data_IF_595195196238
#
_entry.id   IF_595195196238
#
_cell.length_a   1.000
_cell.length_b   1.000
_cell.length_c   1.000
_cell.angle_alpha   90.00
_cell.angle_beta   90.00
_cell.angle_gamma   90.00
#
_symmetry.space_group_name_H-M   'P 1'
#
loop_
_entity.id
_entity.type
_entity.pdbx_description
1 polymer ?
#
# COMPACT_ATOMS: atom_id res chain seq x y z
N UNK A 1 15.52 22.63 12.08
CA UNK A 1 14.87 21.37 12.30
C UNK A 1 14.45 20.69 13.80
N UNK A 2 15.84 20.13 14.12
CA UNK A 2 15.79 19.77 15.59
C UNK A 2 15.18 19.76 16.70
N UNK A 3 14.71 21.41 16.70
CA UNK A 3 14.32 22.25 17.82
C UNK A 3 12.73 22.08 17.96
N UNK A 4 12.34 21.84 16.57
CA UNK A 4 10.46 21.42 16.28
C UNK A 4 10.21 19.92 16.71
N UNK A 5 10.82 18.87 15.96
CA UNK A 5 10.64 17.43 16.21
C UNK A 5 10.29 17.01 18.05
N UNK A 6 11.38 18.11 18.64
CA UNK A 6 11.55 17.89 20.14
C UNK A 6 9.89 17.96 20.83
N UNK A 7 9.57 19.46 20.49
CA UNK A 7 8.26 20.15 20.41
C UNK A 7 7.27 19.23 19.97
N UNK A 8 6.94 18.76 18.68
CA UNK A 8 6.25 18.41 18.15
C UNK A 8 5.74 16.55 18.77
N UNK A 9 7.42 15.97 19.50
CA UNK A 9 6.91 14.54 20.42
C UNK A 9 6.60 15.19 21.50
N UNK A 10 7.23 16.11 22.33
CA UNK A 10 6.34 16.61 23.70
C UNK A 10 4.69 16.82 23.42
N UNK A 11 4.40 16.87 22.65
CA UNK A 11 2.80 17.48 22.16
C UNK A 11 2.17 16.52 21.88
N UNK A 12 2.91 15.31 20.77
CA UNK A 12 2.31 14.09 21.07
C UNK A 12 2.21 12.97 21.88
N UNK A 13 3.25 12.68 23.10
CA UNK A 13 3.30 12.05 24.67
C UNK A 13 2.40 12.71 24.93
N UNK A 14 1.91 14.14 25.24
CA UNK A 14 1.20 14.97 26.10
C UNK A 14 -0.15 14.51 25.43
N UNK A 15 -0.81 14.43 24.55
CA UNK A 15 -1.93 14.46 23.63
C UNK A 15 -2.45 12.37 24.00
N UNK A 16 -1.18 11.88 23.76
CA UNK A 16 -1.35 10.49 24.16
C UNK A 16 -1.97 10.23 25.60
N UNK A 17 -0.89 10.80 26.65
CA UNK A 17 -1.34 11.08 27.82
C UNK A 17 -2.72 11.27 28.56
N UNK A 18 -3.14 12.37 27.65
CA UNK A 18 -5.16 12.94 27.87
C UNK A 18 -5.98 11.84 27.05
N UNK A 19 -5.46 10.46 26.57
CA UNK A 19 -6.30 9.97 25.61
C UNK A 19 -6.69 10.55 24.26
N UNK A 20 -5.88 10.99 23.47
CA UNK A 20 -6.05 11.71 22.13
C UNK A 20 -5.45 11.25 21.75
N UNK A 21 -5.71 10.65 20.70
CA UNK A 21 -4.98 9.78 19.35
C UNK A 21 -4.65 10.99 18.20
N UNK A 22 -3.85 11.16 17.70
CA UNK A 22 -3.32 12.04 16.60
C UNK A 22 -3.01 10.93 15.64
N UNK A 23 -4.11 11.31 14.15
CA UNK A 23 -3.26 10.53 13.37
C UNK A 23 -2.65 12.05 12.22
N UNK A 24 -1.83 11.97 11.82
CA UNK A 24 -1.16 12.88 10.94
C UNK A 24 -1.45 12.43 9.70
N UNK A 25 -0.87 13.19 8.49
CA UNK A 25 -1.29 13.34 7.30
C UNK A 25 0.31 14.30 6.51
N UNK A 26 0.75 12.77 5.64
CA UNK A 26 2.17 13.92 4.74
C UNK A 26 1.71 13.96 3.11
N UNK A 27 1.63 14.27 2.65
CA UNK A 27 1.00 14.65 1.39
C UNK A 27 2.52 15.16 1.05
N UNK A 28 3.22 14.16 -0.32
CA UNK A 28 4.15 14.27 -1.15
C UNK A 28 3.64 14.74 -2.18
N UNK A 29 4.22 16.37 -2.70
CA UNK A 29 4.72 17.03 -3.68
C UNK A 29 4.98 15.68 -5.07
N UNK A 30 4.45 16.29 -6.08
CA UNK A 30 4.54 15.72 -7.71
C UNK A 30 6.14 16.07 -7.83
N UNK A 31 7.32 15.68 -8.45
CA UNK A 31 8.42 15.82 -8.71
C UNK A 31 10.34 15.96 -7.73
N UNK A 32 9.56 15.37 -6.63
CA UNK A 32 10.20 14.96 -5.67
C UNK A 32 11.56 14.22 -6.12
N UNK A 33 12.89 14.54 -5.61
CA UNK A 33 14.14 14.45 -6.15
C UNK A 33 14.37 12.75 -5.37
N UNK A 34 15.70 12.13 -5.65
CA UNK A 34 16.10 11.07 -4.77
C UNK A 34 16.41 11.55 -3.26
N UNK A 35 17.33 12.90 -3.42
CA UNK A 35 17.90 13.31 -2.37
C UNK A 35 16.77 14.09 -1.14
N UNK A 36 15.63 14.33 -1.81
CA UNK A 36 14.51 14.70 -0.89
C UNK A 36 13.82 13.58 -0.37
N UNK A 37 13.42 12.66 -1.44
CA UNK A 37 12.85 11.19 -0.56
C UNK A 37 14.05 10.92 0.63
N UNK A 38 15.01 10.91 0.39
CA UNK A 38 16.19 10.31 1.23
C UNK A 38 15.79 11.36 2.60
N UNK A 39 16.06 12.66 2.36
CA UNK A 39 15.91 13.24 3.35
C UNK A 39 14.77 13.53 4.32
N UNK A 40 13.56 12.87 3.48
CA UNK A 40 12.14 12.58 4.31
C UNK A 40 12.25 11.37 4.98
N UNK A 41 12.66 10.64 4.73
CA UNK A 41 13.24 8.96 5.32
C UNK A 41 13.64 9.44 6.47
N UNK A 42 14.75 10.38 6.37
CA UNK A 42 15.56 10.55 7.57
C UNK A 42 14.82 10.96 8.55
N UNK A 43 13.97 11.89 8.19
CA UNK A 43 12.67 13.06 8.83
C UNK A 43 12.15 11.86 9.73
N UNK A 44 11.35 11.00 9.10
CA UNK A 44 10.24 10.29 9.53
C UNK A 44 10.70 9.16 10.62
N UNK A 45 11.99 8.59 9.86
CA UNK A 45 12.71 7.90 11.01
C UNK A 45 12.99 8.28 12.29
N UNK A 46 13.45 9.52 12.33
CA UNK A 46 13.70 10.66 13.52
C UNK A 46 12.35 10.82 14.29
N UNK A 47 11.24 11.18 13.46
CA UNK A 47 9.79 11.40 14.46
C UNK A 47 9.38 10.05 14.92
N UNK A 48 10.00 8.75 14.26
CA UNK A 48 9.25 7.82 15.12
C UNK A 48 9.77 7.55 15.94
N UNK A 49 11.50 7.46 16.15
CA UNK A 49 12.26 7.75 17.55
C UNK A 49 11.54 8.19 18.29
N UNK A 50 11.36 10.17 18.34
CA UNK A 50 10.71 10.45 19.34
C UNK A 50 9.58 10.84 19.66
N UNK A 51 8.83 10.03 18.87
CA UNK A 51 7.03 9.59 19.31
C UNK A 51 6.80 8.07 19.60
N UNK A 52 8.28 7.74 19.56
CA UNK A 52 8.04 6.13 20.59
C UNK A 52 7.69 5.87 21.62
N UNK A 53 7.53 5.37 22.63
CA UNK A 53 7.21 5.28 24.05
C UNK A 53 6.64 3.64 24.26
N UNK A 54 7.53 3.37 25.45
CA UNK A 54 7.65 1.85 26.21
C UNK A 54 7.72 2.49 27.90
N UNK A 55 6.71 2.03 28.02
CA UNK A 55 5.00 2.60 28.97
C UNK A 55 5.37 3.98 28.96
N UNK A 56 5.29 4.87 30.57
CA UNK A 56 5.46 6.50 30.11
C UNK A 56 6.76 7.12 29.77
N UNK A 57 7.86 6.09 29.08
CA UNK A 57 9.00 6.96 28.26
C UNK A 57 9.20 7.06 27.36
N UNK A 58 9.65 8.51 26.74
CA UNK A 58 9.92 8.38 25.27
C UNK A 58 11.69 7.32 24.97
N UNK A 59 11.04 6.56 23.62
CA UNK A 59 11.96 5.61 23.36
C UNK A 59 13.44 6.63 23.19
N UNK A 60 13.27 7.67 22.33
CA UNK A 60 14.53 8.56 22.01
C UNK A 60 15.18 8.68 23.00
N UNK A 61 15.10 9.44 24.42
CA UNK A 61 15.19 9.65 25.67
C UNK A 61 16.68 8.59 25.82
N UNK A 62 15.68 7.27 25.87
CA UNK A 62 16.32 6.05 26.51
C UNK A 62 17.60 5.74 25.80
N UNK A 63 17.41 5.76 24.38
CA UNK A 63 18.36 4.87 23.25
C UNK A 63 19.50 5.87 22.29
N UNK A 64 18.76 6.77 21.85
CA UNK A 64 19.58 7.89 21.26
C UNK A 64 20.03 8.95 21.77
N UNK A 65 19.74 9.99 22.63
CA UNK A 65 19.98 10.69 23.30
C UNK A 65 21.58 11.55 23.87
N UNK A 66 22.53 12.17 23.18
CA UNK A 66 23.92 12.17 23.04
C UNK A 66 23.68 13.34 24.29
N UNK A 67 22.72 14.35 24.24
CA UNK A 67 23.26 15.45 25.49
C UNK A 67 23.44 14.94 26.84
N UNK A 68 24.82 14.94 26.89
CA UNK A 68 24.80 14.60 28.75
C UNK A 68 23.45 15.24 29.97
N UNK A 69 23.11 16.64 29.47
CA UNK A 69 22.32 16.94 30.65
C UNK A 69 21.07 16.49 30.65
N UNK A 70 20.63 16.22 29.64
CA UNK A 70 19.38 15.46 28.90
C UNK A 70 18.87 13.41 29.52
N UNK A 71 20.63 13.36 28.93
CA UNK A 71 20.60 11.65 29.79
C UNK A 71 20.63 11.35 30.93
N UNK A 72 21.30 12.72 31.88
CA UNK A 72 21.39 12.75 33.23
C UNK A 72 19.62 13.14 33.95
N UNK A 73 18.84 14.05 33.39
CA UNK A 73 17.52 14.52 33.67
C UNK A 73 16.98 12.93 32.72
N UNK A 74 16.96 12.29 32.15
CA UNK A 74 16.00 11.29 31.76
C UNK A 74 15.97 9.59 33.04
N UNK A 75 14.56 9.69 33.30
CA UNK A 75 14.57 8.62 34.48
C UNK A 75 14.69 7.49 33.61
N UNK A 76 15.58 6.66 34.42
CA UNK A 76 15.48 5.24 34.02
C UNK A 76 14.60 4.10 34.18
N UNK A 77 14.29 3.79 33.19
CA UNK A 77 12.98 2.55 32.85
C UNK A 77 13.94 1.25 32.70
N UNK A 78 12.81 0.71 33.85
CA UNK A 78 13.33 -0.52 33.85
C UNK A 78 12.56 -1.49 32.98
N UNK A 79 13.14 -2.32 32.22
CA UNK A 79 12.51 -2.82 30.92
C UNK A 79 12.47 -4.71 31.47
N UNK A 80 10.81 -4.73 30.79
CA UNK A 80 10.71 -6.02 31.19
C UNK A 80 11.28 -6.92 30.02
N UNK A 81 12.59 -7.95 30.48
CA UNK A 81 12.89 -9.20 29.60
C UNK A 81 11.40 -9.56 28.92
N UNK A 82 10.68 -10.15 28.97
CA UNK A 82 9.07 -10.92 28.93
C UNK A 82 9.20 -10.29 27.91
N UNK A 83 9.06 -8.61 27.84
CA UNK A 83 8.35 -7.59 27.09
C UNK A 83 8.98 -5.93 26.54
N UNK A 84 9.90 -6.31 25.67
CA UNK A 84 10.95 -5.33 25.37
C UNK A 84 10.28 -4.68 24.59
N UNK A 85 9.14 -4.58 24.23
CA UNK A 85 8.43 -3.95 22.77
C UNK A 85 8.07 -2.16 23.37
N UNK A 86 8.09 -1.04 22.78
CA UNK A 86 7.56 -0.12 22.65
C UNK A 86 6.77 -0.09 21.84
N UNK A 87 5.85 0.97 21.67
CA UNK A 87 5.16 1.29 20.72
C UNK A 87 4.96 2.99 19.82
N UNK A 88 4.75 2.90 18.92
CA UNK A 88 4.86 4.43 18.15
C UNK A 88 3.30 4.52 17.88
N UNK A 89 3.12 5.96 19.15
CA UNK A 89 2.45 6.89 19.47
C UNK A 89 1.43 7.59 18.04
N UNK A 90 2.51 8.23 17.13
CA UNK A 90 2.76 9.30 16.44
C UNK A 90 1.57 9.26 15.08
N UNK A 91 0.65 7.72 14.80
CA UNK A 91 0.15 7.25 13.74
C UNK A 91 0.11 8.50 12.66
N UNK A 92 0.54 7.94 11.31
CA UNK A 92 1.18 8.68 10.17
C UNK A 92 0.61 8.21 9.01
N UNK A 93 -0.42 8.71 8.19
CA UNK A 93 -0.95 8.80 6.56
C UNK A 93 0.04 9.09 5.77
N UNK A 94 0.60 8.88 4.48
CA UNK A 94 1.84 9.09 3.34
C UNK A 94 0.87 8.87 2.48
N UNK A 95 0.20 10.26 1.66
CA UNK A 95 -0.04 9.90 0.00
C UNK A 95 0.60 10.80 -1.12
N UNK A 96 0.42 10.65 -2.01
CA UNK A 96 0.98 11.41 -3.21
C UNK A 96 1.72 10.87 -4.19
N UNK A 97 2.25 10.94 -5.09
CA UNK A 97 2.80 10.22 -6.14
C UNK A 97 4.00 9.24 -5.85
N UNK A 98 5.13 9.65 -4.43
CA UNK A 98 5.57 8.66 -4.00
C UNK A 98 5.66 8.19 -2.95
N UNK A 99 4.18 8.04 -2.68
CA UNK A 99 4.05 7.14 -0.89
C UNK A 99 4.63 5.96 -1.01
N UNK A 100 4.40 5.28 -2.11
CA UNK A 100 4.22 4.08 -2.23
C UNK A 100 6.15 3.16 -2.47
N UNK A 101 6.64 4.49 -2.93
CA UNK A 101 8.19 4.17 -3.18
C UNK A 101 8.92 4.75 -1.65
N UNK A 102 8.21 5.93 -1.35
CA UNK A 102 8.94 5.99 0.35
C UNK A 102 8.47 4.94 1.28
N UNK A 103 7.67 4.06 1.33
CA UNK A 103 6.69 3.00 2.08
C UNK A 103 8.30 2.01 2.25
N UNK A 104 8.19 1.11 0.65
CA UNK A 104 9.10 0.13 0.81
C UNK A 104 10.86 0.51 0.84
N UNK A 105 11.38 1.86 0.53
CA UNK A 105 12.44 2.49 1.29
C UNK A 105 12.57 2.44 2.42
N UNK A 106 11.51 2.78 3.21
CA UNK A 106 11.67 3.37 4.81
C UNK A 106 11.41 1.88 5.32
N UNK A 107 11.01 0.87 4.90
CA UNK A 107 11.39 -0.30 5.79
C UNK A 107 12.99 -0.70 5.51
N UNK A 108 13.51 -0.84 4.92
CA UNK A 108 14.80 -1.04 4.58
C UNK A 108 15.66 -0.06 5.02
N UNK A 109 15.77 1.07 4.80
CA UNK A 109 16.15 2.56 5.89
C UNK A 109 15.98 2.14 7.19
N UNK A 110 14.82 1.76 7.57
CA UNK A 110 14.42 1.79 9.15
C UNK A 110 15.37 0.35 9.83
N UNK A 111 15.41 -0.68 8.89
CA UNK A 111 16.39 -1.78 9.18
C UNK A 111 17.78 -1.36 9.30
N UNK A 112 18.49 -1.05 7.88
CA UNK A 112 19.85 -0.44 7.91
C UNK A 112 19.77 0.79 8.90
N UNK A 113 19.28 1.73 9.23
CA UNK A 113 19.59 3.15 9.84
C UNK A 113 19.77 2.60 11.51
N UNK A 114 20.48 1.59 12.13
CA UNK A 114 21.22 1.59 13.29
C UNK A 114 22.25 2.70 13.14
N UNK A 115 21.16 4.46 13.78
CA UNK A 115 21.64 5.26 14.52
C UNK A 115 22.52 4.28 15.73
N UNK A 116 23.84 4.36 16.21
CA UNK A 116 24.41 3.54 16.89
C UNK A 116 23.36 4.64 18.13
N UNK A 117 22.83 3.48 19.24
CA UNK A 117 22.16 3.84 20.09
C UNK A 117 23.57 4.09 21.29
N UNK A 118 23.40 4.79 22.49
CA UNK A 118 24.20 5.00 23.53
C UNK A 118 24.78 3.54 24.32
N UNK A 119 26.17 3.72 24.60
CA UNK A 119 27.09 2.25 25.08
C UNK A 119 25.74 1.59 25.98
N UNK A 120 25.20 2.31 27.07
CA UNK A 120 24.38 2.11 28.16
C UNK A 120 23.09 2.42 27.90
N UNK A 121 22.54 1.80 26.48
CA UNK A 121 20.91 2.12 26.06
C UNK A 121 19.91 0.56 26.51
N UNK A 122 19.27 1.48 26.73
CA UNK A 122 18.43 0.30 27.18
C UNK A 122 17.56 -1.20 26.29
N UNK A 123 17.64 -2.38 26.58
CA UNK A 123 17.31 -3.36 25.88
C UNK A 123 16.03 -2.97 25.44
N UNK A 124 15.43 -2.16 24.63
CA UNK A 124 14.07 -1.68 24.26
C UNK A 124 14.17 -1.94 22.45
N UNK A 125 12.76 -2.33 21.93
CA UNK A 125 13.05 -1.94 20.74
C UNK A 125 11.38 -1.66 20.19
N UNK A 126 11.04 -1.16 19.32
CA UNK A 126 9.77 -0.46 19.10
C UNK A 126 9.49 -1.08 17.55
N UNK A 127 8.08 -1.80 17.50
CA UNK A 127 7.49 -2.20 16.25
C UNK A 127 6.57 -1.37 15.70
N UNK A 128 7.19 -1.25 14.43
CA UNK A 128 6.30 0.29 13.48
C UNK A 128 5.65 -0.81 12.32
N UNK A 129 4.25 -1.44 12.63
CA UNK A 129 3.32 -1.52 11.22
C UNK A 129 3.27 -0.57 10.18
N UNK A 130 3.76 -1.04 9.07
CA UNK A 130 3.97 -0.13 7.59
C UNK A 130 2.74 -1.18 6.78
N UNK A 131 2.06 -0.09 6.33
CA UNK A 131 1.02 -0.53 5.42
C UNK A 131 0.41 0.10 4.14
N UNK A 132 -0.19 -0.39 3.20
CA UNK A 132 -0.79 0.07 2.45
C UNK A 132 -2.93 0.40 2.90
N UNK A 133 -3.44 0.59 2.09
CA UNK A 133 -4.48 0.91 2.55
C UNK A 133 -5.44 -0.33 1.67
N UNK A 134 -5.84 -1.07 2.62
CA UNK A 134 -6.31 -2.48 2.35
C UNK A 134 -7.80 -2.20 1.87
N UNK A 135 -8.92 -3.44 2.11
CA UNK A 135 -10.41 -3.68 1.90
C UNK A 135 -11.07 -2.80 2.67
N UNK A 136 -10.67 -3.00 3.76
CA UNK A 136 -11.87 -2.44 5.09
C UNK A 136 -11.00 -0.44 4.86
N UNK A 137 -10.22 -0.05 4.23
CA UNK A 137 -10.00 1.69 4.87
C UNK A 137 -10.82 2.01 3.30
N UNK A 138 -11.14 1.21 2.34
CA UNK A 138 -11.62 1.95 1.03
C UNK A 138 -12.96 1.46 1.69
N UNK A 139 -13.65 0.42 2.27
CA UNK A 139 -15.39 -0.03 2.27
C UNK A 139 -15.50 1.00 3.05
N UNK A 140 -15.00 1.97 4.70
CA UNK A 140 -15.21 2.64 5.43
C UNK A 140 -15.05 3.76 4.36
N UNK A 141 -14.19 4.34 3.69
CA UNK A 141 -14.41 5.57 3.16
C UNK A 141 -15.78 6.00 2.15
N UNK A 142 -15.79 4.60 1.25
CA UNK A 142 -17.20 4.73 0.76
C UNK A 142 -17.99 4.61 1.55
N UNK A 143 -18.76 3.76 2.32
CA UNK A 143 -19.71 3.39 3.51
C UNK A 143 -19.87 4.81 4.50
N UNK A 144 -18.82 5.41 4.65
CA UNK A 144 -19.10 7.00 5.19
C UNK A 144 -19.30 7.97 4.39
N UNK A 145 -19.27 7.91 2.88
CA UNK A 145 -19.51 9.37 2.13
C UNK A 145 -21.27 8.89 1.60
N UNK A 146 -20.63 7.48 1.20
CA UNK A 146 -22.39 6.95 0.70
C UNK A 146 -23.38 7.30 1.61
N UNK A 147 -23.53 6.98 3.21
CA UNK A 147 -24.44 7.40 4.29
C UNK A 147 -24.80 8.84 4.13
N UNK A 148 -23.45 9.43 4.22
CA UNK A 148 -23.87 11.12 3.69
C UNK A 148 -24.83 11.63 2.67
N UNK A 149 -25.01 10.52 1.22
CA UNK A 149 -25.55 11.26 0.23
C UNK A 149 -27.11 10.03 0.34
N UNK A 150 -27.62 9.61 1.37
CA UNK A 150 -28.32 8.10 1.46
C UNK A 150 -28.22 7.07 0.52
N UNK A 151 -26.94 7.02 0.50
CA UNK A 151 -26.65 5.58 -0.58
C UNK A 151 -26.13 4.64 0.19
N UNK A 152 -25.85 3.12 -0.03
CA UNK A 152 -25.19 2.20 0.76
C UNK A 152 -24.42 1.77 -0.62
N UNK A 153 -23.06 1.22 0.18
CA UNK A 153 -22.00 0.61 -0.20
C UNK A 153 -22.03 -0.59 -0.37
N UNK A 154 -22.00 -1.18 -1.52
CA UNK A 154 -22.09 -2.33 -2.23
C UNK A 154 -20.59 -3.27 -2.08
N UNK A 155 -20.44 -4.60 -1.97
CA UNK A 155 -19.42 -5.51 -2.21
C UNK A 155 -18.71 -5.21 -3.69
N UNK A 156 -19.12 -4.87 -4.72
CA UNK A 156 -18.56 -4.71 -6.04
C UNK A 156 -18.13 -3.25 -6.10
N UNK A 157 -18.67 -1.81 -5.78
CA UNK A 157 -17.98 -0.68 -5.54
C UNK A 157 -16.89 -0.84 -4.71
N UNK A 158 -17.05 -1.64 -3.76
CA UNK A 158 -15.65 -1.42 -2.97
C UNK A 158 -14.82 -1.71 -3.71
N UNK A 159 -14.41 -2.93 -4.43
CA UNK A 159 -13.76 -3.99 -5.21
C UNK A 159 -13.54 -2.87 -6.20
N UNK A 160 -14.41 -2.33 -6.99
CA UNK A 160 -14.25 -1.93 -8.43
C UNK A 160 -13.35 -0.23 -8.09
N UNK A 161 -14.01 0.54 -7.04
CA UNK A 161 -13.40 1.74 -6.92
C UNK A 161 -11.29 1.61 -5.75
N UNK A 162 -11.70 -0.17 -4.91
CA UNK A 162 -9.89 -0.51 -4.98
C UNK A 162 -9.35 -0.79 -6.33
N UNK A 163 -9.53 -1.34 -6.57
CA UNK A 163 -8.98 -1.98 -7.89
C UNK A 163 -8.47 -0.79 -9.04
N UNK A 164 -9.65 -0.03 -9.20
CA UNK A 164 -9.18 1.27 -10.29
C UNK A 164 -8.71 2.18 -9.67
N UNK A 165 -8.76 3.07 -7.97
CA UNK A 165 -8.45 3.80 -7.63
C UNK A 165 -7.23 3.73 -7.50
N UNK A 166 -6.27 4.84 -7.18
CA UNK A 166 -4.96 4.71 -6.35
C UNK A 166 -4.91 4.61 -4.44
N UNK A 167 -6.31 5.27 -4.52
CA UNK A 167 -6.18 5.44 -2.86
C UNK A 167 -7.83 5.58 -2.26
N UNK A 168 -7.75 5.53 -1.24
CA UNK A 168 -8.94 6.09 -0.40
C UNK A 168 -9.45 7.32 -1.22
N UNK A 169 -8.58 8.29 -0.85
CA UNK A 169 -8.65 9.91 -0.92
C UNK A 169 -9.13 10.29 -2.21
N UNK A 170 -9.08 9.32 -3.06
CA UNK A 170 -9.12 9.52 -4.87
C UNK A 170 -10.48 8.87 -4.96
N UNK A 171 -10.66 7.67 -4.29
CA UNK A 171 -12.55 7.37 -3.58
C UNK A 171 -13.23 8.48 -3.64
N UNK A 172 -12.82 9.07 -2.21
CA UNK A 172 -13.63 10.25 -1.71
C UNK A 172 -13.72 11.16 -2.36
N UNK A 173 -12.75 11.74 -3.49
CA UNK A 173 -12.81 13.42 -3.83
C UNK A 173 -13.84 12.67 -5.81
N UNK A 174 -13.89 11.35 -6.15
CA UNK A 174 -14.85 10.77 -7.21
C UNK A 174 -16.09 11.27 -6.12
N UNK A 175 -16.41 10.45 -4.98
CA UNK A 175 -17.89 10.17 -4.52
C UNK A 175 -18.67 11.64 -4.21
N UNK A 176 -17.72 12.71 -3.63
CA UNK A 176 -17.93 14.29 -3.53
C UNK A 176 -18.96 14.40 -4.50
N UNK A 177 -18.41 14.15 -6.27
CA UNK A 177 -19.30 14.12 -6.87
C UNK A 177 -20.94 14.25 -7.24
N UNK A 178 -20.99 12.91 -6.43
CA UNK A 178 -22.45 12.61 -6.50
C UNK A 178 -23.58 13.24 -5.64
N UNK A 179 -25.04 13.52 -6.16
CA UNK A 179 -25.83 14.40 -5.25
C UNK A 179 -26.61 13.37 -3.93
N UNK A 180 -26.98 14.17 -3.13
CA UNK A 180 -27.90 13.37 -2.30
C UNK A 180 -29.26 12.68 -2.70
N UNK A 181 -28.93 11.29 -2.31
CA UNK A 181 -30.99 10.95 -2.57
C UNK A 181 -32.06 11.02 -1.96
N UNK A 182 -32.71 11.57 -2.59
CA UNK A 182 -34.17 11.55 -1.35
C UNK A 182 -34.23 9.92 -0.43
N UNK A 183 -34.56 9.16 -1.34
CA UNK A 183 -34.69 7.87 -0.48
C UNK A 183 -33.73 7.04 -0.39
N UNK A 184 -33.02 6.29 0.63
CA UNK A 184 -32.02 5.11 0.52
C UNK A 184 -31.83 4.26 -0.18
N UNK A 185 -30.66 4.28 -0.46
CA UNK A 185 -30.82 2.72 -2.02
C UNK A 185 -29.02 2.59 -1.95
N UNK A 186 -29.12 1.34 -2.65
CA UNK A 186 -27.55 1.17 -2.63
C UNK A 186 -26.93 2.25 -4.12
N UNK A 187 -25.35 1.80 -4.03
CA UNK A 187 -24.59 2.94 -4.45
C UNK A 187 -24.54 1.81 -6.50
N UNK A 188 -25.24 2.04 -7.39
CA UNK A 188 -24.97 1.49 -8.58
C UNK A 188 -23.33 1.56 -8.98
N UNK A 189 -23.76 0.87 -10.13
CA UNK A 189 -22.00 0.48 -10.62
C UNK A 189 -21.84 1.74 -11.79
N UNK A 190 -23.26 2.19 -12.31
CA UNK A 190 -23.28 3.56 -13.35
C UNK A 190 -22.59 4.40 -12.25
N UNK A 191 -22.88 4.58 -10.80
CA UNK A 191 -22.36 5.90 -10.17
C UNK A 191 -20.93 5.51 -10.09
N UNK A 192 -20.77 4.66 -9.49
CA UNK A 192 -19.28 4.19 -9.47
C UNK A 192 -18.27 4.10 -10.58
N UNK A 193 -18.72 4.40 -12.06
CA UNK A 193 -18.16 4.70 -13.39
C UNK A 193 -18.15 6.38 -12.79
N UNK A 194 -19.40 6.98 -12.59
CA UNK A 194 -19.35 8.58 -12.81
C UNK A 194 -18.54 8.83 -11.74
N UNK A 195 -17.84 8.18 -10.68
CA UNK A 195 -17.11 8.55 -9.07
C UNK A 195 -15.66 8.46 -9.87
N UNK A 196 -15.11 7.64 -10.63
CA UNK A 196 -13.80 6.81 -11.15
C UNK A 196 -13.71 7.54 -12.45
N UNK A 197 -14.95 8.56 -13.28
CA UNK A 197 -14.28 9.28 -14.15
C UNK A 197 -14.29 10.87 -14.25
N UNK A 198 -14.50 11.03 -12.57
CA UNK A 198 -14.31 12.17 -12.10
C UNK A 198 -12.73 12.65 -11.31
N UNK A 199 -12.03 11.32 -11.91
CA UNK A 199 -10.41 11.20 -11.11
C UNK A 199 -9.33 11.39 -12.82
N UNK A 200 -8.00 12.30 -12.54
CA UNK A 200 -7.54 12.16 -13.40
C UNK A 200 -6.72 10.93 -14.00
N UNK A 201 -6.13 10.76 -14.78
CA UNK A 201 -5.24 9.72 -15.11
C UNK A 201 -4.12 8.68 -14.24
N UNK A 202 -3.74 9.99 -13.46
CA UNK A 202 -2.51 9.51 -12.64
C UNK A 202 -2.85 8.64 -11.56
N UNK A 203 -4.47 8.99 -11.05
CA UNK A 203 -5.26 8.74 -10.03
C UNK A 203 -5.71 7.05 -10.29
N UNK A 204 -5.56 6.61 -11.53
CA UNK A 204 -6.71 5.24 -11.93
C UNK A 204 -5.48 4.74 -12.33
N UNK A 205 -5.43 3.21 -11.94
CA UNK A 205 -4.07 1.95 -11.93
C UNK A 205 -2.77 2.95 -12.10
N UNK A 206 -2.21 2.89 -10.39
CA UNK A 206 -1.38 3.34 -10.06
C UNK A 206 0.10 3.20 -10.52
N UNK A 207 -0.17 1.71 -10.59
CA UNK A 207 1.24 1.19 -10.65
C UNK A 207 0.85 0.62 -12.30
N UNK A 208 0.33 1.13 -13.28
CA UNK A 208 0.37 1.02 -15.03
C UNK A 208 0.89 1.85 -15.51
N UNK A 209 1.31 1.47 -16.94
CA UNK A 209 1.83 2.31 -17.78
C UNK A 209 0.99 3.78 -17.65
N UNK A 210 1.06 4.91 -17.88
CA UNK A 210 0.82 6.06 -18.32
C UNK A 210 -0.43 6.06 -19.20
N UNK A 211 -0.08 5.54 -20.35
CA UNK A 211 -1.08 4.91 -21.57
C UNK A 211 -2.29 4.05 -20.98
N UNK A 212 -2.33 3.26 -20.06
CA UNK A 212 -3.19 2.24 -19.63
C UNK A 212 -4.02 3.04 -18.85
N UNK A 213 -3.69 4.08 -17.32
CA UNK A 213 -4.71 4.82 -17.14
C UNK A 213 -5.62 5.50 -17.91
N UNK A 214 -4.19 6.49 -19.07
CA UNK A 214 -5.05 7.69 -20.06
C UNK A 214 -6.08 6.63 -20.63
N UNK A 215 -5.84 5.38 -21.21
CA UNK A 215 -7.06 4.82 -22.06
C UNK A 215 -8.22 4.30 -21.02
N UNK A 216 -8.34 3.67 -19.38
CA UNK A 216 -9.13 3.87 -18.70
C UNK A 216 -9.84 4.84 -18.88
N UNK A 217 -9.53 6.45 -18.09
CA UNK A 217 -9.91 7.37 -17.66
C UNK A 217 -10.73 8.23 -19.00
N UNK A 218 -10.09 7.76 -20.14
CA UNK A 218 -11.11 8.35 -21.42
C UNK A 218 -11.89 6.97 -21.50
N UNK A 219 -12.23 5.88 -21.47
CA UNK A 219 -13.39 5.04 -21.15
C UNK A 219 -14.27 5.23 -20.23
N UNK A 220 -13.84 5.39 -19.02
CA UNK A 220 -14.55 5.54 -18.12
C UNK A 220 -15.80 7.05 -18.42
N UNK A 221 -14.99 8.23 -18.86
CA UNK A 221 -15.82 8.70 -18.99
C UNK A 221 -16.73 9.08 -20.76
N UNK A 222 -16.60 8.10 -21.70
CA UNK A 222 -17.28 7.90 -22.65
C UNK A 222 -18.51 7.09 -22.70
N UNK A 223 -19.53 7.69 -23.21
CA UNK A 223 -21.11 7.70 -23.07
C UNK A 223 -21.24 5.82 -23.99
N UNK A 224 -20.50 5.31 -24.66
CA UNK A 224 -20.89 4.60 -25.34
C UNK A 224 -19.37 3.46 -26.04
N UNK A 225 -19.27 2.73 -26.48
CA UNK A 225 -17.99 1.80 -27.03
C UNK A 225 -17.12 3.00 -27.85
N UNK A 226 -15.40 2.81 -27.64
CA UNK A 226 -15.25 3.45 -28.67
C UNK A 226 -14.22 2.39 -29.60
N UNK A 227 -14.43 3.12 -30.56
CA UNK A 227 -13.03 2.15 -31.37
C UNK A 227 -11.37 2.08 -31.56
N UNK A 228 -10.81 1.52 -31.68
CA UNK A 228 -9.02 1.56 -31.43
C UNK A 228 -8.38 3.17 -31.53
N UNK A 229 -8.55 3.69 -32.99
CA UNK A 229 -8.63 4.62 -33.47
C UNK A 229 -9.41 5.97 -32.44
N UNK A 230 -10.54 5.72 -32.15
CA UNK A 230 -11.05 6.92 -31.47
C UNK A 230 -10.25 7.04 -30.17
N UNK A 231 -10.22 5.92 -29.18
CA UNK A 231 -9.70 6.00 -28.19
C UNK A 231 -8.43 6.17 -27.61
N UNK A 232 -7.80 5.84 -28.91
CA UNK A 232 -6.11 6.13 -29.25
C UNK A 232 -5.87 7.71 -29.05
N UNK A 233 -6.41 8.39 -29.74
CA UNK A 233 -7.10 9.85 -30.33
C UNK A 233 -7.54 10.64 -28.78
N UNK A 234 -8.38 10.13 -28.21
CA UNK A 234 -8.96 10.39 -27.22
C UNK A 234 -8.03 10.37 -25.95
N UNK A 235 -7.77 9.24 -25.65
CA UNK A 235 -6.29 9.38 -24.65
C UNK A 235 -5.13 10.10 -25.14
N UNK A 236 -4.88 10.70 -26.00
CA UNK A 236 -3.74 11.28 -26.78
C UNK A 236 -2.56 10.28 -26.48
N UNK A 237 -2.54 8.80 -27.17
CA UNK A 237 -2.06 7.74 -26.92
C UNK A 237 -1.38 7.06 -28.27
N UNK A 238 -0.58 6.76 -28.86
CA UNK A 238 -0.51 5.66 -29.96
C UNK A 238 -1.41 4.39 -29.96
N UNK A 239 -2.23 4.44 -31.05
CA UNK A 239 -2.57 3.43 -31.43
C UNK A 239 -1.83 2.02 -31.29
N UNK A 240 -0.53 2.04 -31.10
CA UNK A 240 -0.10 0.73 -31.40
C UNK A 240 0.35 0.66 -29.76
N UNK A 241 0.68 1.61 -28.68
CA UNK A 241 0.93 1.28 -27.59
C UNK A 241 -0.55 0.92 -27.01
N UNK A 242 -1.08 1.17 -27.38
CA UNK A 242 -2.85 1.04 -26.80
C UNK A 242 -2.99 -0.07 -27.13
N UNK A 243 -3.17 -0.83 -28.41
CA UNK A 243 -3.99 -2.25 -28.69
C UNK A 243 -2.95 -3.17 -27.85
N UNK A 244 -1.83 -3.48 -27.32
CA UNK A 244 -0.75 -3.99 -26.29
C UNK A 244 -1.97 -3.98 -24.99
N UNK A 245 -1.97 -2.96 -24.51
CA UNK A 245 -2.24 -2.69 -22.94
C UNK A 245 -4.37 -2.83 -23.14
N UNK A 246 -4.69 -2.52 -24.27
CA UNK A 246 -6.18 -3.09 -24.08
C UNK A 246 -6.29 -4.55 -23.98
N UNK A 247 -5.74 -5.54 -24.89
CA UNK A 247 -5.76 -6.39 -24.69
C UNK A 247 -5.37 -7.50 -22.95
N UNK A 248 -4.40 -6.47 -22.41
CA UNK A 248 -4.41 -7.20 -20.55
C UNK A 248 -5.27 -6.57 -20.24
N UNK A 249 -5.91 -5.57 -20.36
CA UNK A 249 -6.95 -4.86 -19.70
C UNK A 249 -8.49 -5.73 -19.69
N UNK A 250 -7.96 -6.27 -21.18
CA UNK A 250 -9.25 -7.37 -21.59
C UNK A 250 -9.33 -9.11 -20.71
N UNK A 251 -7.53 -8.97 -20.72
CA UNK A 251 -7.52 -10.17 -19.83
C UNK A 251 -7.55 -10.47 -18.12
N UNK A 252 -7.83 -9.38 -17.92
CA UNK A 252 -8.38 -8.80 -16.66
C UNK A 252 -10.42 -9.05 -16.39
N UNK A 253 -10.59 -8.44 -17.87
CA UNK A 253 -11.96 -8.59 -17.63
C UNK A 253 -12.88 -6.92 -17.30
N UNK A 254 -11.48 -5.88 -17.51
CA UNK A 254 -11.40 -4.66 -16.95
C UNK A 254 -12.24 -3.74 -18.62
N UNK A 255 -11.46 -4.23 -19.63
CA UNK A 255 -12.43 -3.88 -21.03
C UNK A 255 -13.13 -4.81 -21.74
N UNK A 256 -13.80 -4.86 -22.34
CA UNK A 256 -14.35 -5.63 -23.42
C UNK A 256 -14.29 -5.50 -25.15
N UNK A 257 -14.37 -6.07 -26.08
CA UNK A 257 -14.31 -5.40 -27.71
C UNK A 257 -15.44 -6.25 -27.73
N UNK A 258 -16.26 -4.77 -28.65
CA UNK A 258 -17.47 -5.56 -28.85
C UNK A 258 -17.64 -5.06 -30.54
N UNK A 259 -18.62 -4.97 -31.12
CA UNK A 259 -18.65 -5.03 -32.70
C UNK A 259 -18.45 -3.34 -33.15
N UNK A 260 -18.81 -2.63 -32.10
CA UNK A 260 -18.77 -0.98 -32.04
C UNK A 260 -17.61 -0.50 -31.26
N UNK A 261 -16.41 -1.22 -30.73
CA UNK A 261 -15.59 -0.71 -30.17
C UNK A 261 -15.14 -1.21 -28.76
N UNK A 262 -14.16 -1.06 -28.11
CA UNK A 262 -13.80 -1.08 -26.64
C UNK A 262 -14.92 -0.48 -25.66
N UNK A 263 -15.30 -1.06 -24.64
CA UNK A 263 -16.02 -0.72 -23.69
C UNK A 263 -15.04 -0.73 -22.05
N UNK A 264 -15.39 -0.57 -21.22
CA UNK A 264 -15.50 -1.14 -19.96
C UNK A 264 -16.08 -1.57 -19.66
N UNK A 265 -15.43 -2.73 -18.56
CA UNK A 265 -16.79 -3.96 -17.71
C UNK A 265 -17.43 -2.84 -16.53
N UNK A 266 -18.15 -2.11 -17.21
CA UNK A 266 -19.14 -1.14 -16.32
C UNK A 266 -20.07 -0.65 -16.83
N UNK A 267 -21.29 -0.39 -16.29
CA UNK A 267 -22.75 -0.28 -17.36
C UNK A 267 -22.53 1.67 -17.55
N UNK A 268 -22.98 2.12 -19.13
CA UNK A 268 -22.87 3.66 -18.81
C UNK A 268 -24.20 4.20 -18.46
N UNK A 269 -24.01 5.16 -18.18
CA UNK A 269 -24.84 6.30 -17.40
C UNK A 269 -26.32 6.11 -17.98
N UNK A 270 -26.27 6.46 -19.36
CA UNK A 270 -27.50 6.34 -19.68
C UNK A 270 -28.66 5.03 -20.19
N UNK A 271 -27.22 4.22 -20.83
CA UNK A 271 -28.35 3.18 -21.88
C UNK A 271 -28.11 1.94 -20.76
N UNK A 272 -27.28 1.86 -19.81
CA UNK A 272 -27.37 0.47 -19.31
C UNK A 272 -27.67 0.81 -17.56
N UNK A 273 -28.52 2.02 -17.36
CA UNK A 273 -28.50 2.64 -15.81
C UNK A 273 -29.13 1.48 -15.26
N UNK A 274 -28.30 1.32 -13.63
CA UNK A 274 -28.80 0.04 -12.89
C UNK A 274 -28.50 -1.29 -13.44
N UNK A 275 -27.92 -1.34 -14.61
CA UNK A 275 -27.63 -2.91 -14.89
C UNK A 275 -26.10 -3.33 -14.43
N UNK A 276 -26.32 -4.80 -13.72
CA UNK A 276 -24.81 -5.41 -13.34
C UNK A 276 -23.95 -5.69 -13.97
N UNK A 277 -23.34 -4.36 -15.18
CA UNK A 277 -21.84 -4.64 -15.66
C UNK A 277 -20.68 -4.98 -14.74
N UNK A 278 -20.05 -5.45 -14.83
CA UNK A 278 -18.49 -5.52 -13.91
C UNK A 278 -18.02 -6.67 -14.50
N UNK A 279 -16.81 -6.69 -14.25
CA UNK A 279 -15.93 -7.99 -14.41
C UNK A 279 -16.05 -9.43 -13.71
N UNK A 280 -16.05 -10.39 -14.59
CA UNK A 280 -16.34 -11.71 -14.10
C UNK A 280 -16.17 -12.09 -12.73
N UNK A 281 -15.00 -11.81 -12.67
CA UNK A 281 -14.58 -12.23 -10.93
C UNK A 281 -15.54 -11.89 -9.97
N UNK A 282 -16.01 -10.01 -10.06
CA UNK A 282 -16.56 -9.29 -9.44
C UNK A 282 -18.13 -10.07 -9.55
N UNK A 283 -18.22 -10.91 -10.47
CA UNK A 283 -19.80 -10.98 -11.08
C UNK A 283 -20.20 -12.44 -10.57
N UNK A 284 -19.13 -13.03 -10.87
CA UNK A 284 -19.00 -14.44 -10.30
C UNK A 284 -18.59 -15.20 -8.68
N UNK A 285 -18.01 -14.75 -8.95
CA UNK A 285 -16.50 -15.01 -7.52
C UNK A 285 -15.96 -16.49 -8.18
N UNK A 286 -16.27 -17.26 -9.29
CA UNK A 286 -15.68 -18.59 -9.60
C UNK A 286 -14.04 -18.09 -10.36
N UNK A 287 -13.87 -16.92 -11.40
CA UNK A 287 -12.44 -16.50 -11.35
C UNK A 287 -11.43 -16.33 -10.29
N UNK A 288 -10.30 -17.42 -10.58
CA UNK A 288 -8.86 -17.02 -9.70
C UNK A 288 -8.13 -15.69 -10.01
N UNK A 289 -7.41 -15.15 -9.00
CA UNK A 289 -6.50 -14.22 -9.54
C UNK A 289 -5.36 -15.12 -10.28
N UNK A 290 -5.20 -16.21 -10.17
CA UNK A 290 -4.35 -17.31 -11.29
C UNK A 290 -4.65 -17.10 -12.61
N UNK A 291 -5.65 -17.87 -12.79
CA UNK A 291 -6.45 -17.68 -13.96
C UNK A 291 -6.11 -16.31 -14.92
N UNK A 292 -6.79 -15.00 -14.08
CA UNK A 292 -6.64 -13.90 -14.71
C UNK A 292 -5.34 -13.63 -15.12
N UNK A 293 -4.44 -14.06 -14.39
CA UNK A 293 -2.66 -13.79 -14.97
C UNK A 293 -1.93 -14.60 -15.34
N UNK A 294 -2.51 -15.94 -15.67
CA UNK A 294 -2.47 -16.77 -17.14
C UNK A 294 -2.84 -15.81 -18.53
N UNK A 295 -3.47 -15.72 -18.69
CA UNK A 295 -4.29 -14.79 -19.89
C UNK A 295 -3.40 -13.63 -19.53
N UNK A 296 -3.42 -12.86 -18.63
CA UNK A 296 -2.19 -11.51 -18.69
C UNK A 296 -0.86 -12.25 -19.50
N UNK A 297 -0.42 -13.26 -18.90
CA UNK A 297 1.08 -13.25 -19.00
C UNK A 297 1.40 -13.79 -20.13
N UNK A 298 -0.07 -14.39 -20.95
CA UNK A 298 0.00 -14.83 -22.37
C UNK A 298 0.45 -13.72 -23.36
N UNK A 299 -0.80 -12.12 -22.73
CA UNK A 299 -0.92 -11.30 -23.56
C UNK A 299 0.70 -10.69 -23.64
N UNK A 300 1.49 -10.56 -22.55
CA UNK A 300 2.46 -10.21 -21.85
C UNK A 300 3.87 -10.41 -22.39
N UNK A 301 4.42 -11.69 -22.47
CA UNK A 301 5.33 -12.73 -22.44
C UNK A 301 5.20 -12.90 -23.92
N UNK A 302 6.26 -12.99 -24.64
CA UNK A 302 6.47 -13.40 -26.32
C UNK A 302 6.68 -15.03 -26.68
N UNK A 303 6.61 -15.77 -25.32
CA UNK A 303 6.67 -17.35 -25.57
C UNK A 303 6.02 -17.56 -24.36
N UNK A 304 4.62 -18.50 -24.41
CA UNK A 304 3.79 -19.16 -23.86
C UNK A 304 4.85 -20.26 -23.16
N UNK A 305 5.62 -20.80 -23.50
CA UNK A 305 5.95 -21.90 -23.25
C UNK A 305 6.73 -22.31 -22.24
N UNK A 306 6.81 -20.45 -21.80
CA UNK A 306 7.91 -20.25 -20.29
C UNK A 306 6.79 -20.23 -19.07
N UNK A 307 5.87 -20.50 -19.50
CA UNK A 307 4.84 -20.93 -18.29
C UNK A 307 4.77 -21.84 -17.85
N UNK A 308 4.81 -22.60 -18.87
CA UNK A 308 4.90 -24.07 -18.65
C UNK A 308 6.04 -25.11 -18.02
N UNK A 309 7.34 -24.35 -18.30
CA UNK A 309 8.38 -24.63 -17.69
C UNK A 309 8.47 -24.04 -16.25
N UNK A 310 8.70 -25.36 -15.49
CA UNK A 310 9.20 -25.33 -14.11
C UNK A 310 10.60 -24.28 -13.67
N UNK A 311 11.42 -24.88 -14.73
CA UNK A 311 13.06 -24.59 -14.30
C UNK A 311 13.13 -23.13 -15.00
N UNK A 312 12.24 -22.29 -15.46
CA UNK A 312 12.01 -21.03 -15.88
C UNK A 312 11.57 -20.10 -14.62
N UNK A 313 12.43 -19.32 -14.05
CA UNK A 313 11.62 -18.42 -13.09
C UNK A 313 9.88 -18.09 -12.83
N UNK A 314 10.15 -17.31 -14.45
CA UNK A 314 8.38 -17.19 -14.15
C UNK A 314 7.27 -18.41 -14.17
N UNK A 315 7.63 -19.65 -14.77
CA UNK A 315 6.80 -20.70 -14.82
C UNK A 315 6.51 -21.41 -13.82
N UNK A 316 8.13 -21.44 -12.96
CA UNK A 316 8.07 -21.61 -11.66
C UNK A 316 7.06 -20.42 -10.18
N UNK A 317 7.50 -19.45 -10.89
CA UNK A 317 6.43 -18.58 -9.91
C UNK A 317 4.88 -19.02 -10.50
N UNK A 318 4.71 -19.00 -11.39
CA UNK A 318 2.71 -19.31 -11.66
C UNK A 318 2.55 -20.99 -11.66
N UNK A 319 3.67 -21.67 -10.28
CA UNK A 319 3.92 -23.16 -10.41
C UNK A 319 2.62 -22.92 -9.03
N UNK A 320 1.78 -23.91 -8.90
CA UNK A 320 0.77 -24.10 -7.91
C UNK A 320 1.26 -23.98 -6.57
N UNK A 321 1.45 -23.61 -5.09
CA UNK A 321 0.66 -22.25 -5.15
C UNK A 321 1.42 -21.18 -6.09
N UNK A 322 0.91 -20.30 -6.56
CA UNK A 322 1.53 -18.97 -7.19
C UNK A 322 1.90 -17.99 -6.12
N UNK A 323 2.90 -18.17 -6.89
CA UNK A 323 4.27 -17.25 -5.56
C UNK A 323 3.96 -15.57 -5.99
N UNK A 324 2.52 -14.89 -5.41
CA UNK A 324 2.63 -13.60 -6.38
C UNK A 324 3.91 -12.75 -6.30
N UNK A 325 4.63 -12.17 -4.99
CA UNK A 325 5.85 -11.62 -5.13
C UNK A 325 6.91 -12.67 -6.03
N UNK A 326 7.04 -13.48 -6.03
CA UNK A 326 8.60 -14.03 -6.78
C UNK A 326 7.81 -13.69 -8.35
N UNK A 327 6.83 -13.83 -8.64
CA UNK A 327 6.14 -13.24 -10.18
C UNK A 327 5.66 -11.74 -10.44
N UNK A 328 6.08 -10.81 -9.43
CA UNK A 328 6.07 -9.49 -9.60
C UNK A 328 7.70 -9.13 -9.79
N UNK A 329 8.48 -10.08 -8.86
CA UNK A 329 10.34 -9.74 -8.96
C UNK A 329 10.29 -10.56 -10.60
N UNK A 330 10.25 -11.56 -10.99
CA UNK A 330 10.73 -12.35 -12.13
C UNK A 330 10.02 -11.83 -13.49
N UNK A 331 8.71 -11.02 -13.43
CA UNK A 331 7.89 -10.54 -14.05
C UNK A 331 7.69 -8.88 -13.81
N UNK A 332 8.10 -8.03 -13.59
CA UNK A 332 7.90 -6.93 -13.29
C UNK A 332 6.64 -6.15 -14.27
N UNK A 333 6.98 -6.60 -15.40
CA UNK A 333 5.37 -5.91 -16.65
C UNK A 333 4.09 -6.58 -16.09
N UNK A 334 3.81 -7.72 -15.16
CA UNK A 334 3.00 -8.06 -14.68
C UNK A 334 2.92 -7.60 -13.56
N UNK A 335 3.59 -7.03 -12.60
CA UNK A 335 3.50 -6.77 -11.15
C UNK A 335 1.55 -5.75 -11.57
N UNK A 336 1.81 -4.38 -12.16
CA UNK A 336 0.40 -4.16 -12.02
C UNK A 336 -1.08 -4.35 -12.00
N UNK A 337 -1.18 -6.08 -13.18
CA UNK A 337 -1.83 -6.90 -13.34
C UNK A 337 -2.15 -7.84 -12.25
N UNK A 338 -1.27 -8.23 -11.47
CA UNK A 338 -1.24 -8.63 -10.24
C UNK A 338 -2.11 -8.34 -9.17
N UNK A 339 -1.75 -7.06 -8.71
CA UNK A 339 -2.59 -6.00 -7.66
C UNK A 339 -4.05 -6.22 -7.95
N UNK A 340 -4.09 -6.06 -9.42
CA UNK A 340 -5.86 -5.53 -10.00
C UNK A 340 -6.28 -7.08 -9.84
N UNK A 341 -5.74 -8.57 -10.62
CA UNK A 341 -6.25 -9.78 -10.45
C UNK A 341 -6.85 -10.12 -8.92
N UNK A 342 -5.51 -9.64 -8.13
CA UNK A 342 -5.56 -10.04 -6.36
C UNK A 342 -7.36 -9.24 -5.70
N UNK A 343 -7.12 -8.10 -6.21
CA UNK A 343 -8.21 -7.26 -5.80
C UNK A 343 -9.85 -7.79 -6.19
N UNK A 344 -10.24 -8.06 -7.38
CA UNK A 344 -11.07 -8.50 -8.51
C UNK A 344 -11.62 -10.13 -7.45
N UNK A 345 -10.27 -10.82 -7.67
CA UNK A 345 -10.68 -12.09 -6.70
C UNK A 345 -10.45 -12.12 -5.65
N UNK A 346 -10.68 -10.98 -4.51
CA UNK A 346 -10.65 -10.78 -3.08
C UNK A 346 -9.60 -12.05 -2.26
N UNK A 347 -8.64 -12.08 -3.10
CA UNK A 347 -7.13 -12.61 -2.74
C UNK A 347 -7.10 -11.20 -1.57
N UNK A 348 -6.72 -12.37 -0.35
CA UNK A 348 -6.28 -10.90 1.45
C UNK A 348 -5.23 -10.47 1.31
N UNK A 349 -5.70 -9.34 2.01
CA UNK A 349 -4.24 -8.51 1.52
C UNK A 349 -2.91 -8.91 2.56
N UNK A 350 -2.19 -8.28 1.75
CA UNK A 350 -0.72 -8.33 2.17
C UNK A 350 -1.01 -8.40 4.02
N UNK A 351 -0.47 -8.30 5.03
CA UNK A 351 0.18 -7.92 6.21
C UNK A 351 0.80 -7.02 6.24
N UNK A 352 0.13 -6.17 6.95
CA UNK A 352 1.26 -4.84 7.37
C UNK A 352 2.41 -5.44 7.47
N UNK A 353 3.76 -5.02 6.98
CA UNK A 353 5.49 -5.71 6.69
C UNK A 353 5.53 -4.58 8.46
N UNK A 354 5.94 -5.43 9.40
CA UNK A 354 6.41 -5.23 10.89
C UNK A 354 7.63 -4.57 10.87
N UNK A 355 8.17 -3.28 10.75
CA UNK A 355 9.53 -2.61 11.07
C UNK A 355 10.00 -2.73 12.34
N UNK A 356 11.46 -3.67 12.89
CA UNK A 356 11.43 -3.11 14.28
C UNK A 356 13.17 -1.98 14.25
N UNK A 357 13.06 -0.93 15.08
CA UNK A 357 14.29 0.13 15.45
C UNK A 357 14.47 -0.67 17.02
N UNK A 358 15.79 0.10 16.92
CA UNK A 358 16.01 -0.11 18.98
C UNK A 358 17.13 -1.10 19.12
N UNK A 359 16.94 -1.49 20.17
CA UNK A 359 17.98 -3.16 20.69
C UNK A 359 17.32 -3.63 21.72
N UNK A 360 17.46 -5.52 20.39
CA UNK A 360 17.27 -6.37 21.06
C UNK A 360 18.34 -7.52 21.60
N UNK A 361 18.73 -7.37 22.51
CA UNK A 361 19.53 -9.07 22.74
C UNK A 361 19.05 -9.95 22.17
N UNK A 362 19.30 -10.91 21.68
CA UNK A 362 19.06 -12.44 21.36
C UNK A 362 19.12 -12.90 22.98
N UNK A 363 18.10 -12.89 24.14
CA UNK A 363 17.98 -13.76 25.13
C UNK A 363 18.68 -15.44 24.77
N UNK A 364 20.01 -15.72 24.94
CA UNK A 364 20.44 -17.15 24.87
C UNK A 364 19.64 -17.84 25.95
N UNK A 365 20.03 -18.85 26.04
CA UNK A 365 19.52 -20.34 26.81
C UNK A 365 20.04 -20.23 28.40
N UNK A 366 20.31 -19.73 29.31
CA UNK A 366 21.55 -19.98 30.42
C UNK A 366 22.19 -20.76 30.55
N UNK A 367 21.91 -21.89 29.93
CA UNK A 367 22.70 -23.00 29.66
C UNK A 367 24.19 -22.73 28.63
N UNK A 368 24.09 -21.81 27.79
CA UNK A 368 25.13 -21.22 26.70
C UNK A 368 26.41 -20.77 27.57
N UNK A 369 25.85 -19.62 28.51
CA UNK A 369 26.56 -18.96 29.00
C UNK A 369 27.50 -19.27 30.16
N UNK A 370 26.82 -20.66 30.68
CA UNK A 370 27.69 -21.39 31.73
C UNK A 370 29.13 -22.26 30.72
N UNK A 371 28.69 -22.32 29.23
CA UNK A 371 30.29 -22.78 28.73
C UNK A 371 31.22 -21.32 28.23
N UNK A 372 30.75 -20.77 28.02
CA UNK A 372 31.85 -19.37 27.78
C UNK A 372 32.52 -18.77 28.84
N UNK A 373 31.71 -19.02 30.36
CA UNK A 373 32.82 -18.60 31.57
C UNK A 373 33.40 -19.63 31.84
N UNK A 374 33.42 -21.19 31.54
CA UNK A 374 34.35 -22.46 31.81
C UNK A 374 35.39 -22.12 30.66
N UNK A 375 35.33 -21.65 29.84
CA UNK A 375 36.24 -21.73 28.69
C UNK A 375 37.75 -21.07 28.90
N UNK A 376 37.64 -19.94 29.69
CA UNK A 376 38.37 -19.14 30.34
C UNK A 376 39.19 -19.62 31.53
N UNK A 377 38.91 -20.18 32.52
CA UNK A 377 39.32 -20.80 33.30
C UNK A 377 40.48 -22.09 33.20
N UNK A 378 40.35 -22.64 31.75
CA UNK A 378 41.14 -23.85 31.52
C UNK A 378 42.93 -22.90 30.61
N UNK A 379 42.96 -21.84 30.32
CA UNK A 379 44.24 -21.50 29.76
C UNK A 379 45.24 -20.58 30.84
N UNK A 380 45.62 -21.30 32.12
CA UNK A 380 46.58 -20.87 32.39
C UNK A 380 47.25 -22.21 33.62
N UNK A 381 48.08 -22.86 32.80
CA UNK A 381 48.06 -24.04 33.72
C UNK A 381 49.45 -24.79 33.04
N UNK A 382 50.39 -24.51 32.63
CA UNK A 382 51.42 -25.33 32.45
C UNK A 382 52.64 -24.45 31.74
#
# INVERSE_FOLDING_TARGET
MQSAHGLAGSIVHLLDEAGVMIHRELLLAPGLDHETLDSIRATLLHEAQIQSQYRDHTVYRQLYEQRPDKVRQAPLVDVDAADPFGEYIGSLTIRGPHASQLGNHLEGYLRSARKPTREDAREIAVRLPIGTAGREAYAETISRLCSQKNLHSTREAVTLCRALAASPHAVADGLHWLEREDTPRDLRLDEVRYVLAQLEPARLLPDAAPTVSAAVATLLKANQPLTQTELATRADVSTRSLRKYVDVLAALDLVRETESGYRLALPFQDDDRGDLICPEPVETESTTATELLWEVADVLLNDPMRLGDLDDPVGAAFAYPVEFDALRWECPRINPSVRVAGILCVVPDTEDTVVQFGQVYKQMPLTVQSNAASGLAKRTGD
#
